data_IF_195288421383
#
_entry.id   IF_195288421383
#
_cell.length_a   1.000
_cell.length_b   1.000
_cell.length_c   1.000
_cell.angle_alpha   90.00
_cell.angle_beta   90.00
_cell.angle_gamma   90.00
#
_symmetry.space_group_name_H-M   'P 1'
#
loop_
_entity.id
_entity.type
_entity.pdbx_description
1 polymer ?
#
# COMPACT_ATOMS: atom_id res chain seq x y z
N UNK A 1 -2.66 -3.93 20.67
CA UNK A 1 -3.60 -2.44 20.10
C UNK A 1 -3.30 -1.34 20.46
N UNK A 2 -2.74 -0.35 19.83
CA UNK A 2 -2.35 1.40 19.88
C UNK A 2 -3.46 2.24 19.91
N UNK A 3 -3.58 2.98 20.56
CA UNK A 3 -4.78 4.15 20.83
C UNK A 3 -3.68 5.58 20.54
N UNK A 4 -4.14 6.09 19.26
CA UNK A 4 -3.57 7.20 19.12
C UNK A 4 -4.72 8.44 19.19
N UNK A 5 -4.40 9.92 19.26
CA UNK A 5 -5.57 10.93 19.43
C UNK A 5 -5.25 11.53 17.94
N UNK A 6 -6.34 11.69 17.35
CA UNK A 6 -6.52 13.15 16.34
C UNK A 6 -6.27 14.24 16.98
N UNK A 7 -4.99 15.29 16.44
CA UNK A 7 -4.43 16.37 16.16
C UNK A 7 -5.71 17.66 15.84
N UNK A 8 -5.14 18.75 16.84
CA UNK A 8 -6.37 19.99 15.81
C UNK A 8 -6.89 19.71 14.55
N UNK A 9 -5.62 19.86 13.33
CA UNK A 9 -5.41 19.54 11.76
C UNK A 9 -5.78 18.35 11.34
N UNK A 10 -6.23 17.55 12.57
CA UNK A 10 -7.09 16.43 11.80
C UNK A 10 -5.93 15.12 11.90
N UNK A 11 -4.59 14.91 12.12
CA UNK A 11 -3.51 14.72 12.04
C UNK A 11 -3.45 13.38 12.72
N UNK A 12 -3.34 12.10 12.53
CA UNK A 12 -2.83 10.99 13.32
C UNK A 12 -1.28 10.92 13.67
N UNK A 13 -1.11 10.34 14.66
CA UNK A 13 0.20 9.95 14.84
C UNK A 13 0.43 8.39 14.29
N UNK A 14 1.33 7.88 13.31
CA UNK A 14 1.49 6.55 12.95
C UNK A 14 2.59 6.03 14.13
N UNK A 15 2.11 5.37 15.04
CA UNK A 15 2.93 4.76 16.16
C UNK A 15 4.02 3.99 15.34
N UNK A 16 5.44 3.99 16.06
CA UNK A 16 6.70 3.63 15.82
C UNK A 16 6.70 1.76 15.64
N UNK A 17 6.26 1.14 16.42
CA UNK A 17 5.90 -0.28 16.04
C UNK A 17 4.92 -0.34 14.78
N UNK A 18 4.36 0.61 14.27
CA UNK A 18 3.38 0.32 13.13
C UNK A 18 4.38 0.94 12.05
N UNK A 19 5.04 1.75 12.13
CA UNK A 19 5.85 2.39 10.96
C UNK A 19 7.42 1.37 10.63
N UNK A 20 7.39 0.55 11.66
CA UNK A 20 9.29 -0.37 11.47
C UNK A 20 8.44 -1.36 10.83
N UNK A 21 7.18 -2.03 11.25
CA UNK A 21 6.70 -3.67 10.82
C UNK A 21 6.23 -2.69 8.98
N UNK A 22 5.96 -1.69 8.82
CA UNK A 22 5.14 -1.55 7.39
C UNK A 22 6.49 -0.90 6.16
N UNK A 23 7.51 -0.58 7.41
CA UNK A 23 8.97 0.11 6.04
C UNK A 23 8.26 1.96 6.65
N UNK A 24 7.63 2.00 7.01
CA UNK A 24 7.18 3.42 6.23
C UNK A 24 8.51 4.45 6.90
N UNK A 25 8.46 5.61 6.04
CA UNK A 25 9.54 6.48 5.82
C UNK A 25 9.01 8.13 5.77
N UNK A 26 9.46 8.63 6.27
CA UNK A 26 9.04 10.45 6.26
C UNK A 26 9.14 11.20 5.04
N UNK A 27 7.69 11.67 4.53
CA UNK A 27 7.62 12.25 3.20
C UNK A 27 6.79 11.02 2.43
N UNK A 28 6.72 9.65 2.90
CA UNK A 28 6.03 8.65 1.82
C UNK A 28 4.50 9.10 1.23
N UNK A 29 4.12 8.97 0.64
CA UNK A 29 3.05 9.41 0.12
C UNK A 29 2.12 8.04 0.30
N UNK A 30 0.98 8.70 0.54
CA UNK A 30 -0.20 7.59 1.38
C UNK A 30 -1.38 8.06 0.68
N UNK A 31 -2.43 7.21 0.14
CA UNK A 31 -3.62 7.27 -0.36
C UNK A 31 -4.66 6.51 0.74
N UNK A 32 -5.49 7.66 0.72
CA UNK A 32 -6.83 7.67 2.30
C UNK A 32 -7.99 6.77 1.57
N UNK A 33 -8.16 5.54 1.71
CA UNK A 33 -9.63 5.15 1.21
C UNK A 33 -10.88 5.33 2.56
N UNK A 34 -11.80 5.63 2.33
CA UNK A 34 -13.18 5.23 3.06
C UNK A 34 -13.83 4.29 2.61
N UNK A 35 -13.37 3.09 3.72
CA UNK A 35 -14.42 1.56 3.19
C UNK A 35 -14.65 1.16 5.24
N UNK A 36 -16.42 1.02 4.94
CA UNK A 36 -16.95 0.17 5.51
C UNK A 36 -16.40 0.52 6.89
N UNK A 37 -16.81 2.25 7.20
CA UNK A 37 -16.51 2.95 8.33
C UNK A 37 -15.17 2.77 9.32
N UNK A 38 -13.97 2.47 8.34
CA UNK A 38 -12.30 2.32 8.82
C UNK A 38 -12.21 3.61 7.57
N UNK A 39 -10.76 3.62 7.89
CA UNK A 39 -9.97 4.86 7.03
C UNK A 39 -9.12 3.70 7.06
N UNK A 40 -8.66 3.17 5.14
CA UNK A 40 -7.20 2.31 5.07
C UNK A 40 -6.51 3.21 4.31
N UNK A 41 -5.31 3.10 4.70
CA UNK A 41 -3.88 4.01 4.63
C UNK A 41 -3.52 2.98 3.81
N UNK A 42 -2.35 3.39 2.32
CA UNK A 42 -1.96 2.68 1.22
C UNK A 42 -0.67 3.55 0.85
N UNK A 43 0.76 2.74 0.77
CA UNK A 43 1.79 3.50 0.23
C UNK A 43 1.31 3.26 -1.08
N UNK A 44 1.37 4.87 -1.62
CA UNK A 44 1.59 4.86 -3.44
C UNK A 44 3.18 4.75 -3.47
N UNK A 45 2.79 3.85 -4.38
CA UNK A 45 4.51 3.52 -4.95
C UNK A 45 4.60 3.55 -6.19
N UNK A 46 5.95 4.02 -6.87
CA UNK A 46 6.00 4.46 -8.28
C UNK A 46 6.07 3.11 -8.97
N UNK A 47 5.70 3.12 -10.77
CA UNK A 47 5.44 1.74 -11.12
C UNK A 47 7.07 1.78 -11.05
N UNK A 48 8.61 2.55 -11.41
CA UNK A 48 9.58 2.20 -11.34
C UNK A 48 10.05 0.98 -10.21
N UNK A 49 9.42 0.96 -9.08
CA UNK A 49 9.87 -0.10 -7.89
C UNK A 49 9.39 -1.13 -8.64
N UNK A 50 8.12 -1.37 -9.15
CA UNK A 50 7.48 -2.47 -9.61
C UNK A 50 8.01 -3.04 -10.81
N UNK A 51 8.80 -2.75 -11.52
CA UNK A 51 9.31 -3.11 -12.20
C UNK A 51 10.23 -4.08 -12.24
N UNK A 52 10.49 -5.59 -12.62
CA UNK A 52 11.21 -6.67 -11.75
C UNK A 52 10.65 -7.32 -11.22
N UNK A 53 9.59 -7.05 -10.07
CA UNK A 53 9.27 -7.67 -9.33
C UNK A 53 8.55 -9.19 -9.53
N UNK A 54 8.17 -9.29 -10.40
CA UNK A 54 7.84 -10.48 -10.66
C UNK A 54 9.05 -11.65 -12.00
N UNK A 55 10.14 -11.04 -11.53
CA UNK A 55 11.08 -11.77 -12.48
C UNK A 55 11.22 -13.63 -11.62
N UNK A 56 10.68 -14.21 -13.12
CA UNK A 56 10.86 -15.69 -12.36
C UNK A 56 8.89 -16.13 -12.59
N UNK A 57 8.12 -16.07 -12.64
CA UNK A 57 6.85 -16.06 -12.85
C UNK A 57 6.79 -16.76 -14.17
N UNK A 58 5.72 -18.03 -14.02
CA UNK A 58 5.00 -18.89 -15.27
C UNK A 58 4.33 -17.56 -16.00
N UNK A 59 4.70 -17.58 -17.23
CA UNK A 59 3.96 -16.87 -18.06
C UNK A 59 3.44 -17.34 -19.51
N UNK A 60 3.26 -19.11 -19.37
CA UNK A 60 2.58 -20.19 -20.02
C UNK A 60 1.06 -19.65 -19.79
N UNK A 61 0.29 -18.91 -20.55
CA UNK A 61 -0.87 -18.79 -20.65
C UNK A 61 -1.60 -20.00 -21.81
N UNK A 62 -2.49 -20.59 -21.27
CA UNK A 62 -3.26 -21.16 -22.32
C UNK A 62 -4.37 -20.56 -23.46
N UNK A 63 -4.43 -20.79 -24.34
CA UNK A 63 -5.50 -19.14 -25.32
C UNK A 63 -6.26 -20.43 -26.28
N UNK A 64 -7.56 -19.72 -25.71
CA UNK A 64 -8.23 -20.25 -26.91
C UNK A 64 -8.42 -19.52 -28.38
N UNK A 65 -8.62 -20.54 -29.46
CA UNK A 65 -8.32 -19.73 -30.58
C UNK A 65 -9.31 -19.31 -31.28
N UNK A 66 -9.59 -18.66 -30.56
CA UNK A 66 -10.35 -17.04 -31.02
C UNK A 66 -9.96 -15.79 -30.22
N UNK A 67 -8.70 -16.44 -29.65
CA UNK A 67 -7.92 -15.59 -28.70
C UNK A 67 -6.78 -15.22 -29.06
N UNK A 68 -6.36 -15.11 -30.07
CA UNK A 68 -5.05 -15.27 -30.99
C UNK A 68 -4.65 -14.12 -31.42
#
# INVERSE_FOLDING_TARGET
METVKVSPKFQVVIPSRVRERLGIRPGQKMRVILYDNRIEMVPIRPMEEARGFLRGIETSVEREPDRV
#
